data_IF_350846622620
#
_entry.id   IF_350846622620
#
_cell.length_a   1.000
_cell.length_b   1.000
_cell.length_c   1.000
_cell.angle_alpha   90.00
_cell.angle_beta   90.00
_cell.angle_gamma   90.00
#
_symmetry.space_group_name_H-M   'P 1'
#
loop_
_entity.id
_entity.type
_entity.pdbx_description
1 polymer ?
#
# COMPACT_ATOMS: atom_id res chain seq x y z
N UNK A 1 4.85 60.02 5.07
CA UNK A 1 5.48 59.43 3.78
C UNK A 1 6.76 59.12 3.72
N UNK A 2 6.25 57.27 3.68
CA UNK A 2 7.63 56.40 3.44
C UNK A 2 6.28 55.15 2.38
N UNK A 3 6.92 55.93 1.41
CA UNK A 3 6.49 54.88 0.03
C UNK A 3 6.86 52.77 0.16
N UNK A 4 5.44 52.49 0.44
CA UNK A 4 6.01 50.45 1.11
C UNK A 4 6.18 50.55 -0.35
N UNK A 5 7.43 50.17 -1.10
CA UNK A 5 7.62 49.63 -2.58
C UNK A 5 7.17 48.38 -2.76
N UNK A 6 6.05 48.28 -3.55
CA UNK A 6 5.11 47.08 -3.70
C UNK A 6 6.75 46.51 -4.68
N UNK A 7 6.70 45.05 -4.51
CA UNK A 7 8.03 44.31 -4.73
C UNK A 7 7.01 43.55 -5.92
N UNK A 8 7.78 43.86 -7.24
CA UNK A 8 7.48 42.58 -8.31
C UNK A 8 7.00 41.42 -7.65
N UNK A 9 5.18 40.58 -8.32
CA UNK A 9 5.19 39.89 -8.41
C UNK A 9 6.44 38.58 -9.17
N UNK A 10 6.47 37.78 -8.50
CA UNK A 10 7.88 36.57 -9.34
C UNK A 10 7.02 35.97 -10.36
N UNK A 11 7.63 36.25 -11.45
CA UNK A 11 6.64 35.40 -12.37
C UNK A 11 7.32 33.68 -12.32
N UNK A 12 6.74 33.46 -11.11
CA UNK A 12 6.97 32.08 -11.03
C UNK A 12 5.64 31.04 -11.64
N UNK A 13 6.52 30.54 -13.20
CA UNK A 13 5.16 29.68 -14.07
C UNK A 13 5.23 28.33 -12.61
N UNK A 14 4.00 28.73 -12.37
CA UNK A 14 3.34 27.39 -11.05
C UNK A 14 3.06 26.12 -11.86
N UNK A 15 4.20 24.91 -11.86
CA UNK A 15 4.50 24.21 -12.27
C UNK A 15 3.68 22.86 -11.97
N UNK A 16 2.83 23.35 -10.31
CA UNK A 16 1.99 22.45 -9.88
C UNK A 16 0.30 22.81 -10.35
N UNK A 17 0.27 24.45 -10.60
CA UNK A 17 -1.08 24.74 -11.33
C UNK A 17 -1.03 24.34 -12.64
N UNK A 18 0.06 23.90 -13.41
CA UNK A 18 0.45 23.62 -14.70
C UNK A 18 -0.10 22.15 -14.84
N UNK A 19 0.53 21.11 -13.65
CA UNK A 19 0.52 19.92 -13.65
C UNK A 19 -1.04 19.35 -13.12
N UNK A 20 -1.86 19.81 -12.35
CA UNK A 20 -2.99 20.06 -11.38
C UNK A 20 -4.55 19.90 -13.05
N UNK A 21 -4.16 20.85 -13.87
CA UNK A 21 -4.85 21.74 -14.95
C UNK A 21 -4.85 20.23 -15.89
N UNK A 22 -4.16 19.46 -16.10
CA UNK A 22 -4.07 18.31 -16.95
C UNK A 22 -5.13 17.31 -16.22
N UNK A 23 -6.59 17.01 -17.47
CA UNK A 23 -6.91 16.03 -16.67
C UNK A 23 -6.34 14.76 -16.57
N UNK A 24 -7.02 13.52 -15.49
CA UNK A 24 -6.54 12.50 -15.34
C UNK A 24 -6.53 11.97 -16.48
N UNK A 25 -5.30 11.28 -16.56
CA UNK A 25 -5.39 10.30 -18.20
C UNK A 25 -6.32 8.98 -17.52
N UNK A 26 -6.81 8.21 -18.46
CA UNK A 26 -7.66 6.81 -18.38
C UNK A 26 -6.57 5.91 -17.96
N UNK A 27 -5.57 5.73 -17.87
CA UNK A 27 -4.42 5.06 -17.32
C UNK A 27 -4.61 5.17 -15.67
N UNK A 28 -4.26 6.17 -15.30
CA UNK A 28 -4.20 6.80 -14.51
C UNK A 28 -6.03 6.65 -13.36
N UNK A 29 -6.63 6.83 -13.74
CA UNK A 29 -7.72 5.73 -13.47
C UNK A 29 -8.18 4.56 -12.97
N UNK A 30 -7.56 3.97 -14.61
CA UNK A 30 -7.25 2.26 -14.10
C UNK A 30 -6.10 2.01 -12.74
N UNK A 31 -5.14 2.61 -12.81
CA UNK A 31 -3.86 2.44 -11.48
C UNK A 31 -5.29 2.88 -10.34
N UNK A 32 -5.45 3.72 -10.17
CA UNK A 32 -6.22 3.80 -8.85
C UNK A 32 -7.64 3.19 -8.80
N UNK A 33 -8.16 2.82 -9.62
CA UNK A 33 -9.06 1.50 -9.55
C UNK A 33 -8.46 0.27 -9.10
N UNK A 34 -7.39 0.23 -9.41
CA UNK A 34 -6.65 -1.28 -9.13
C UNK A 34 -5.93 -1.04 -7.64
N UNK A 35 -5.45 0.57 -7.74
CA UNK A 35 -5.06 0.40 -6.06
C UNK A 35 -6.16 0.58 -4.66
N UNK A 36 -6.98 1.06 -5.16
CA UNK A 36 -8.42 0.74 -4.95
C UNK A 36 -8.66 -0.80 -4.34
N UNK A 37 -9.00 -1.18 -5.50
CA UNK A 37 -9.07 -2.75 -5.31
C UNK A 37 -7.94 -3.49 -4.31
N UNK A 38 -6.78 -3.41 -4.26
CA UNK A 38 -5.61 -4.28 -4.07
C UNK A 38 -5.60 -3.69 -1.99
N UNK A 39 -5.66 -2.39 -1.91
CA UNK A 39 -6.34 -1.86 -0.54
C UNK A 39 -7.69 -2.65 -0.01
N UNK A 40 -8.93 -2.65 -0.71
CA UNK A 40 -9.89 -3.49 -0.36
C UNK A 40 -9.86 -4.62 -0.40
N UNK A 41 -9.02 -5.27 -0.79
CA UNK A 41 -9.02 -7.00 -0.83
C UNK A 41 -8.31 -7.57 0.53
N UNK A 42 -7.03 -6.39 0.75
CA UNK A 42 -5.89 -6.10 2.13
C UNK A 42 -6.90 -6.25 3.20
N UNK A 43 -7.65 -5.03 2.90
CA UNK A 43 -8.47 -5.16 4.00
C UNK A 43 -9.27 -6.15 4.56
N UNK A 44 -10.22 -7.06 2.94
CA UNK A 44 -10.97 -8.01 3.79
C UNK A 44 -10.43 -9.28 4.18
N UNK A 45 -8.82 -9.73 3.51
CA UNK A 45 -8.47 -10.36 4.19
C UNK A 45 -7.88 -10.17 6.11
N UNK A 46 -7.15 -8.75 6.09
CA UNK A 46 -7.16 -9.15 7.51
C UNK A 46 -8.45 -8.99 8.44
N UNK A 47 -9.49 -8.22 8.16
CA UNK A 47 -10.94 -8.66 8.85
C UNK A 47 -11.21 -10.09 8.90
N UNK A 48 -11.01 -10.95 7.59
CA UNK A 48 -10.80 -12.26 8.35
C UNK A 48 -9.92 -13.06 8.64
N UNK A 49 -8.90 -12.80 8.85
CA UNK A 49 -7.78 -13.06 9.84
C UNK A 49 -8.40 -12.82 11.59
N UNK A 50 -8.51 -11.85 11.51
CA UNK A 50 -9.22 -11.39 12.78
C UNK A 50 -10.47 -12.44 13.56
N UNK A 51 -11.36 -12.58 12.27
CA UNK A 51 -12.36 -13.58 12.91
C UNK A 51 -11.77 -15.20 12.91
N UNK A 52 -10.79 -15.51 11.95
CA UNK A 52 -10.39 -16.83 12.23
C UNK A 52 -9.83 -16.99 13.58
N UNK A 53 -9.07 -15.93 14.00
CA UNK A 53 -7.95 -16.31 14.99
C UNK A 53 -8.44 -16.84 16.19
N UNK A 54 -9.63 -16.56 16.75
CA UNK A 54 -10.16 -16.88 18.03
C UNK A 54 -10.48 -18.33 18.10
N UNK A 55 -11.31 -19.07 16.34
CA UNK A 55 -11.62 -20.14 16.20
C UNK A 55 -10.46 -21.17 16.04
N UNK A 56 -9.37 -21.07 15.38
CA UNK A 56 -7.29 -21.69 15.14
C UNK A 56 -7.44 -21.75 16.72
N UNK A 57 -7.43 -20.63 17.32
CA UNK A 57 -6.63 -21.37 18.83
C UNK A 57 -7.50 -22.43 19.59
N UNK A 58 -9.07 -22.14 19.12
CA UNK A 58 -10.11 -23.70 19.89
C UNK A 58 -9.41 -24.57 19.48
N UNK A 59 -9.25 -24.76 17.95
CA UNK A 59 -9.27 -26.00 17.26
C UNK A 59 -7.82 -27.04 16.97
N UNK A 60 -6.79 -25.88 17.77
CA UNK A 60 -5.24 -26.63 17.73
C UNK A 60 -5.07 -26.81 19.10
N UNK A 61 -5.95 -26.09 20.10
CA UNK A 61 -5.79 -26.25 21.58
C UNK A 61 -4.30 -25.05 21.62
N UNK A 62 -4.14 -24.22 20.78
CA UNK A 62 -2.84 -23.10 21.42
C UNK A 62 -3.63 -22.40 21.84
N UNK A 63 -2.63 -21.59 22.83
CA UNK A 63 -3.53 -20.64 23.94
C UNK A 63 -3.02 -19.29 23.25
N UNK A 64 -4.17 -18.14 23.19
CA UNK A 64 -4.22 -17.06 22.60
C UNK A 64 -2.81 -16.09 22.81
N UNK A 65 -2.24 -16.28 23.83
CA UNK A 65 -1.15 -15.54 23.73
C UNK A 65 -0.29 -16.08 22.35
N UNK A 66 0.07 -17.30 21.37
CA UNK A 66 1.02 -17.43 20.76
C UNK A 66 0.25 -16.76 19.49
N UNK A 67 -0.82 -16.28 19.15
CA UNK A 67 -1.20 -15.57 17.98
C UNK A 67 -1.09 -14.11 17.93
N UNK A 68 -0.89 -13.67 19.46
CA UNK A 68 -0.44 -12.11 19.31
C UNK A 68 1.16 -11.66 18.67
N UNK A 69 1.97 -12.91 18.65
CA UNK A 69 3.38 -12.82 18.14
C UNK A 69 3.53 -13.12 16.75
N UNK A 70 2.46 -13.93 15.78
CA UNK A 70 2.38 -14.21 14.69
C UNK A 70 1.96 -12.77 14.26
N UNK A 71 0.55 -12.28 14.80
CA UNK A 71 0.06 -11.26 14.08
C UNK A 71 1.40 -9.56 14.61
N UNK A 72 1.77 -9.75 15.22
CA UNK A 72 3.09 -8.80 15.67
C UNK A 72 4.24 -8.69 14.51
N UNK A 73 4.51 -10.27 14.14
CA UNK A 73 5.21 -10.22 13.25
C UNK A 73 5.18 -10.11 11.22
N UNK A 74 3.83 -10.28 11.27
CA UNK A 74 3.04 -9.36 10.06
C UNK A 74 3.21 -8.00 9.62
N UNK A 75 2.72 -7.44 11.17
CA UNK A 75 3.06 -5.81 11.39
C UNK A 75 4.57 -5.67 10.84
N UNK A 76 4.85 -5.99 11.68
CA UNK A 76 6.62 -5.82 11.18
C UNK A 76 6.92 -6.06 9.90
N UNK A 77 6.79 -6.87 9.24
CA UNK A 77 6.93 -7.37 7.58
C UNK A 77 6.30 -6.27 7.20
N UNK A 78 5.13 -5.99 7.09
CA UNK A 78 4.69 -4.80 6.48
C UNK A 78 5.08 -3.32 6.96
N UNK A 79 5.87 -2.81 7.94
CA UNK A 79 6.37 -2.21 7.93
C UNK A 79 8.36 -1.86 7.47
N UNK A 80 8.91 -2.95 6.99
CA UNK A 80 9.91 -3.46 6.44
C UNK A 80 9.63 -3.23 4.90
N UNK A 81 8.13 -4.04 4.40
CA UNK A 81 7.87 -3.73 3.03
C UNK A 81 7.65 -1.96 2.64
N UNK A 82 6.86 -1.24 3.47
CA UNK A 82 6.81 0.02 2.55
C UNK A 82 7.68 0.89 3.19
N UNK A 83 8.79 0.53 4.31
CA UNK A 83 9.93 1.32 3.87
C UNK A 83 10.61 1.05 3.03
N UNK A 84 10.77 -0.35 2.18
CA UNK A 84 11.70 -0.49 1.47
C UNK A 84 10.62 0.10 0.28
N UNK A 85 9.47 0.08 -0.25
CA UNK A 85 8.93 0.29 -1.30
C UNK A 85 8.67 1.49 -1.63
N UNK A 86 8.68 2.73 -1.05
CA UNK A 86 9.13 3.96 -1.06
C UNK A 86 10.34 4.74 -1.79
N UNK A 87 11.82 4.13 -1.49
CA UNK A 87 12.75 4.67 -2.34
C UNK A 87 13.00 3.50 -3.62
N UNK A 88 12.38 2.56 -3.40
CA UNK A 88 12.33 1.90 -4.49
C UNK A 88 11.24 2.05 -5.92
N UNK A 89 10.21 2.55 -5.31
CA UNK A 89 9.17 3.08 -6.47
C UNK A 89 9.64 4.56 -7.09
N UNK A 90 10.51 5.55 -6.03
CA UNK A 90 11.17 6.57 -6.78
C UNK A 90 12.11 6.10 -7.22
N UNK A 91 13.43 5.29 -7.22
CA UNK A 91 14.37 5.09 -8.39
C UNK A 91 14.06 4.15 -9.08
N UNK A 92 13.11 3.53 -9.30
CA UNK A 92 13.09 2.11 -10.77
C UNK A 92 11.89 2.82 -11.54
N UNK A 93 10.99 4.55 -10.74
CA UNK A 93 9.66 4.48 -11.59
C UNK A 93 8.64 4.32 -11.29
N UNK A 94 7.82 4.92 -10.89
CA UNK A 94 6.47 4.45 -10.26
C UNK A 94 5.77 3.38 -10.93
N UNK A 95 5.78 3.45 -12.29
CA UNK A 95 4.90 2.43 -13.28
C UNK A 95 5.25 1.00 -13.13
N UNK A 96 7.17 0.71 -13.01
CA UNK A 96 7.49 -0.79 -12.57
C UNK A 96 7.33 -1.41 -11.76
N UNK A 97 7.14 -0.22 -10.32
CA UNK A 97 6.90 -0.63 -8.98
C UNK A 97 5.51 -1.25 -8.75
N UNK A 98 4.64 -0.20 -9.41
CA UNK A 98 2.93 -0.81 -9.17
C UNK A 98 2.69 -2.08 -9.82
N UNK A 99 3.50 -2.46 -11.20
CA UNK A 99 3.78 -4.02 -12.05
C UNK A 99 4.05 -5.02 -10.91
N UNK A 100 5.27 -4.33 -10.40
CA UNK A 100 6.09 -5.93 -9.48
C UNK A 100 5.14 -5.94 -8.29
N UNK A 101 4.84 -4.79 -7.61
CA UNK A 101 3.38 -4.78 -6.27
C UNK A 101 2.29 -5.86 -6.75
N UNK A 102 2.14 -5.66 -7.82
CA UNK A 102 0.89 -6.56 -8.19
C UNK A 102 0.83 -8.00 -8.39
N UNK A 103 1.58 -7.94 -8.98
CA UNK A 103 3.02 -9.46 -9.55
C UNK A 103 2.95 -10.49 -8.48
N UNK A 104 4.02 -9.79 -7.68
CA UNK A 104 4.19 -10.02 -5.84
C UNK A 104 3.16 -10.64 -5.17
N UNK A 105 1.91 -9.73 -5.14
CA UNK A 105 1.26 -9.61 -4.69
C UNK A 105 -0.09 -10.81 -5.18
N UNK A 106 -0.37 -11.05 -6.22
CA UNK A 106 -0.81 -12.31 -7.31
C UNK A 106 -0.13 -13.78 -6.97
N UNK A 107 0.97 -13.13 -7.05
CA UNK A 107 1.70 -14.53 -6.63
C UNK A 107 1.81 -15.02 -5.44
N UNK A 108 2.31 -14.41 -4.55
CA UNK A 108 1.93 -14.79 -3.00
C UNK A 108 0.46 -15.01 -2.54
N UNK A 109 -0.60 -14.39 -3.38
CA UNK A 109 -1.91 -15.21 -3.04
C UNK A 109 -2.62 -16.24 -3.92
N UNK A 110 -1.88 -16.85 -5.13
CA UNK A 110 -1.71 -17.97 -5.83
C UNK A 110 -0.70 -19.47 -4.59
N UNK A 111 -0.11 -18.42 -4.04
CA UNK A 111 0.73 -19.25 -3.11
C UNK A 111 0.28 -19.63 -1.96
N UNK A 112 -0.67 -19.25 -1.02
CA UNK A 112 -1.80 -19.06 -0.38
C UNK A 112 -2.68 -20.06 -0.69
N UNK A 113 -2.94 -20.09 -1.50
CA UNK A 113 -4.28 -20.93 -2.30
C UNK A 113 -3.77 -22.05 -2.78
N UNK A 114 -2.19 -22.00 -2.93
CA UNK A 114 -1.49 -23.67 -3.06
C UNK A 114 -1.39 -24.16 -1.82
N UNK A 115 -0.96 -23.50 -0.55
CA UNK A 115 -0.77 -24.01 0.73
C UNK A 115 -1.47 -24.37 1.62
N UNK A 116 -2.01 -26.37 1.07
CA UNK A 116 -2.82 -26.45 1.87
C UNK A 116 -2.30 -27.84 2.78
N UNK A 117 -0.71 -27.01 3.18
CA UNK A 117 -0.15 -27.32 5.23
C UNK A 117 0.62 -26.39 5.47
N UNK A 118 0.41 -26.04 6.63
CA UNK A 118 1.34 -25.27 7.80
C UNK A 118 2.24 -26.37 8.42
N UNK A 119 3.13 -27.03 7.90
CA UNK A 119 4.20 -27.89 8.56
C UNK A 119 4.92 -27.28 9.28
#
# INVERSE_FOLDING_TARGET
MTLSASRPVPCTLDVQAFINAQPLSGYQWRVVALCFLIVFLDGLDTAAMGFIAPALSQDWGIDRASLGPVMSAALIGMVFGALGSGPLADRFGRKVVLVFAVFLFGLFSLASAYSSNID
#
